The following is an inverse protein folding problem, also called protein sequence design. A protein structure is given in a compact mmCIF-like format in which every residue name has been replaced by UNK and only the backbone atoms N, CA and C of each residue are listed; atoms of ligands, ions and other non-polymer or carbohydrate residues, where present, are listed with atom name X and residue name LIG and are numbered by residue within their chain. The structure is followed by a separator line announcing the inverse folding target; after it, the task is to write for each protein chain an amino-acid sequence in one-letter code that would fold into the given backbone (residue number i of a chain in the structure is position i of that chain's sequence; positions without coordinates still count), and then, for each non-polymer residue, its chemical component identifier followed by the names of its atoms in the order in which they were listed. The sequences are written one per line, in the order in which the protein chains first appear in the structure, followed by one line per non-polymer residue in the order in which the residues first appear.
data_IF_685326728410
#
_entry.id   IF_685326728410
#
_cell.length_a   1.000
_cell.length_b   1.000
_cell.length_c   1.000
_cell.angle_alpha   90.00
_cell.angle_beta   90.00
_cell.angle_gamma   90.00
#
_symmetry.space_group_name_H-M   'P 1'
#
loop_
_entity.id
_entity.type
_entity.pdbx_description
1 polymer ?
#
# COMPACT_ATOMS: atom_id res chain seq x y z
N UNK A 1 -1.76 -23.11 8.08
CA UNK A 1 -2.12 -24.62 7.64
C UNK A 1 -0.65 -24.46 6.21
N UNK A 2 0.30 -25.92 6.64
CA UNK A 2 1.49 -26.06 6.06
C UNK A 2 0.80 -26.65 4.41
N UNK A 3 1.36 -26.39 3.42
CA UNK A 3 1.19 -26.31 2.22
C UNK A 3 1.26 -28.04 2.07
N UNK A 4 0.20 -28.56 1.47
CA UNK A 4 0.38 -30.57 1.41
C UNK A 4 1.72 -29.94 0.19
N UNK A 5 2.47 -30.25 0.07
CA UNK A 5 3.77 -30.01 -1.12
C UNK A 5 3.52 -31.61 -1.96
N UNK A 6 2.45 -31.43 -3.16
CA UNK A 6 2.39 -32.74 -4.03
C UNK A 6 3.53 -33.18 -4.26
N UNK A 7 3.26 -34.43 -3.90
CA UNK A 7 4.81 -35.16 -4.45
C UNK A 7 4.12 -36.48 -5.37
N UNK A 8 5.27 -36.90 -5.92
CA UNK A 8 5.49 -38.29 -7.25
C UNK A 8 6.46 -39.41 -6.96
N UNK A 9 6.02 -40.89 -7.02
CA UNK A 9 6.83 -41.56 -6.61
C UNK A 9 7.56 -41.70 -8.21
N UNK A 10 8.98 -41.66 -7.79
CA UNK A 10 10.06 -41.95 -9.12
C UNK A 10 10.90 -43.36 -8.82
N UNK A 11 11.02 -43.64 -9.78
CA UNK A 11 12.02 -45.08 -9.88
C UNK A 11 13.54 -44.75 -9.51
N UNK A 12 14.80 -45.47 -8.86
CA UNK A 12 16.10 -45.22 -9.08
C UNK A 12 16.12 -45.89 -10.59
N UNK A 13 16.94 -45.00 -11.46
CA UNK A 13 17.52 -46.12 -12.31
C UNK A 13 18.66 -46.94 -13.10
N UNK A 14 19.42 -47.01 -11.20
CA UNK A 14 20.21 -47.55 -10.92
C UNK A 14 19.83 -49.07 -10.74
N UNK A 15 19.36 -48.64 -9.44
CA UNK A 15 18.79 -49.84 -8.57
C UNK A 15 17.11 -50.34 -8.32
N UNK A 16 16.71 -49.43 -8.92
CA UNK A 16 14.97 -49.66 -9.22
C UNK A 16 14.21 -49.35 -7.63
N UNK A 17 15.29 -48.37 -6.38
CA UNK A 17 14.59 -48.43 -5.44
C UNK A 17 13.05 -46.60 -5.89
N UNK A 18 12.24 -46.93 -4.79
CA UNK A 18 11.13 -46.02 -4.82
C UNK A 18 11.67 -44.78 -3.90
N UNK A 19 11.32 -43.45 -4.89
CA UNK A 19 11.76 -42.29 -4.08
C UNK A 19 10.36 -41.47 -4.06
N UNK A 20 9.82 -40.80 -2.91
CA UNK A 20 9.20 -39.55 -3.29
C UNK A 20 9.67 -38.20 -3.36
N UNK A 21 9.11 -37.16 -4.31
CA UNK A 21 9.77 -36.55 -4.87
C UNK A 21 8.74 -35.64 -4.93
N UNK A 22 8.98 -34.30 -4.49
CA UNK A 22 8.02 -33.26 -5.13
C UNK A 22 8.09 -32.95 -6.70
N UNK A 23 6.67 -32.16 -6.27
CA UNK A 23 6.23 -31.80 -8.43
C UNK A 23 6.07 -30.50 -7.78
N UNK A 24 6.15 -29.70 -9.25
CA UNK A 24 5.92 -28.79 -9.57
C UNK A 24 6.60 -27.66 -8.88
N UNK A 25 8.17 -27.69 -9.03
CA UNK A 25 9.35 -26.41 -7.98
C UNK A 25 10.60 -26.64 -8.88
N UNK A 26 10.44 -27.01 -10.28
CA UNK A 26 11.17 -26.81 -11.31
C UNK A 26 12.38 -28.03 -10.97
N UNK A 27 13.88 -27.37 -11.34
CA UNK A 27 14.88 -28.10 -11.55
C UNK A 27 15.73 -28.39 -10.25
N UNK A 28 15.52 -29.82 -9.33
CA UNK A 28 16.08 -30.58 -8.48
C UNK A 28 17.58 -31.26 -8.52
N UNK A 29 18.13 -31.61 -7.44
CA UNK A 29 19.26 -32.61 -7.29
C UNK A 29 18.40 -33.78 -6.31
N UNK A 30 18.39 -34.83 -7.13
CA UNK A 30 17.88 -36.04 -6.29
C UNK A 30 19.09 -36.88 -6.27
N UNK A 31 19.15 -37.89 -4.39
CA UNK A 31 19.80 -38.93 -4.59
C UNK A 31 19.55 -40.10 -3.82
N UNK A 32 19.70 -41.07 -4.47
CA UNK A 32 18.87 -42.32 -4.39
C UNK A 32 19.51 -42.25 -2.65
N UNK A 33 18.39 -42.57 -1.62
CA UNK A 33 18.25 -43.31 -0.73
C UNK A 33 19.24 -44.39 -0.17
N UNK A 34 19.23 -45.45 -1.03
CA UNK A 34 20.04 -46.72 -1.34
C UNK A 34 21.10 -46.55 -0.66
N UNK A 35 22.09 -46.57 0.12
CA UNK A 35 23.64 -46.50 0.48
C UNK A 35 24.59 -47.22 0.00
N UNK A 36 24.29 -48.31 -1.27
CA UNK A 36 24.99 -49.16 -1.89
C UNK A 36 24.83 -48.77 -3.52
N UNK A 37 23.18 -47.46 -3.78
CA UNK A 37 23.61 -47.51 -5.20
C UNK A 37 24.29 -45.94 -5.55
N UNK A 38 24.33 -44.89 -4.35
CA UNK A 38 24.86 -43.58 -4.28
C UNK A 38 24.00 -42.68 -5.95
N UNK A 39 23.45 -43.10 -6.50
CA UNK A 39 23.38 -42.41 -7.67
C UNK A 39 22.66 -41.14 -7.13
N UNK A 40 23.22 -39.93 -7.97
CA UNK A 40 22.57 -38.19 -8.07
C UNK A 40 22.22 -38.43 -9.51
N UNK A 41 21.27 -37.29 -9.61
CA UNK A 41 20.99 -36.64 -10.67
C UNK A 41 19.79 -35.71 -10.56
N UNK A 42 20.10 -34.74 -11.91
CA UNK A 42 19.30 -33.89 -11.83
C UNK A 42 18.03 -33.84 -12.67
N UNK A 43 16.92 -33.48 -11.67
CA UNK A 43 15.47 -33.33 -12.68
C UNK A 43 14.79 -32.49 -12.89
N UNK A 44 13.77 -32.18 -13.95
CA UNK A 44 13.03 -31.17 -13.60
C UNK A 44 11.53 -31.76 -12.74
N UNK A 45 10.97 -31.33 -12.40
CA UNK A 45 9.57 -31.97 -11.00
C UNK A 45 8.66 -30.83 -12.24
N UNK A 46 8.32 -30.40 -13.44
CA UNK A 46 7.80 -29.38 -13.91
C UNK A 46 7.87 -28.16 -13.12
N UNK A 47 7.50 -26.89 -14.03
CA UNK A 47 6.81 -25.36 -13.41
C UNK A 47 6.33 -25.29 -12.15
N UNK A 48 6.82 -24.78 -11.02
CA UNK A 48 5.76 -23.98 -10.27
C UNK A 48 4.71 -23.49 -10.55
N UNK A 49 3.30 -23.90 -10.64
CA UNK A 49 2.04 -22.78 -10.88
C UNK A 49 2.42 -21.51 -10.90
N UNK A 50 1.97 -20.65 -11.45
CA UNK A 50 2.15 -19.45 -11.21
C UNK A 50 0.43 -19.21 -10.77
N UNK A 51 1.32 -19.06 -9.47
CA UNK A 51 0.28 -17.97 -8.76
C UNK A 51 0.26 -16.80 -8.54
N UNK A 52 -1.17 -16.12 -9.50
CA UNK A 52 -1.20 -14.82 -9.85
C UNK A 52 -0.76 -13.79 -8.51
N UNK A 53 -0.09 -13.56 -8.34
CA UNK A 53 0.00 -12.35 -7.19
C UNK A 53 -1.18 -11.25 -7.20
N UNK A 54 -1.92 -11.90 -6.46
CA UNK A 54 -3.40 -11.23 -5.77
C UNK A 54 -2.89 -9.72 -5.40
N UNK A 55 -2.78 -8.72 -5.71
CA UNK A 55 -2.19 -7.85 -5.42
C UNK A 55 -3.48 -7.22 -3.72
N UNK A 56 -3.43 -6.27 -2.99
CA UNK A 56 -3.78 -6.09 -1.70
C UNK A 56 -4.89 -5.17 -2.09
N UNK A 57 -4.86 -4.38 -3.42
CA UNK A 57 -5.65 -3.70 -4.02
C UNK A 57 -5.86 -3.86 -5.35
N UNK A 58 -7.30 -2.97 -5.99
CA UNK A 58 -7.22 -2.86 -7.41
C UNK A 58 -7.26 -1.61 -7.62
N UNK A 59 -6.38 -1.50 -8.71
CA UNK A 59 -6.33 -0.09 -9.43
C UNK A 59 -7.59 0.78 -9.91
N UNK A 60 -8.22 1.84 -9.37
CA UNK A 60 -9.15 2.51 -10.22
C UNK A 60 -8.62 3.29 -11.07
N UNK A 61 -8.80 3.75 -12.71
CA UNK A 61 -8.92 4.52 -13.38
C UNK A 61 -9.53 5.46 -13.32
N UNK A 62 -9.60 6.44 -12.36
CA UNK A 62 -9.83 7.82 -12.42
C UNK A 62 -8.93 8.62 -12.03
N UNK A 63 -9.11 10.03 -12.61
CA UNK A 63 -7.75 10.94 -12.41
C UNK A 63 -8.56 11.87 -11.46
N UNK A 64 -7.42 11.74 -10.22
CA UNK A 64 -7.36 12.73 -8.75
C UNK A 64 -7.97 13.97 -9.22
N UNK A 65 -9.00 14.65 -8.40
CA UNK A 65 -9.59 15.99 -8.49
C UNK A 65 -10.86 16.18 -9.35
N UNK A 66 -11.08 15.06 -10.06
CA UNK A 66 -12.02 15.05 -10.83
C UNK A 66 -13.51 15.29 -10.27
N UNK A 67 -14.49 14.94 -10.58
CA UNK A 67 -16.02 14.78 -10.21
C UNK A 67 -16.13 13.35 -9.97
N UNK A 68 -15.59 12.49 -10.80
CA UNK A 68 -15.37 11.02 -11.05
C UNK A 68 -14.95 10.67 -9.42
N UNK A 69 -13.65 11.44 -9.53
CA UNK A 69 -12.62 10.66 -8.38
C UNK A 69 -13.30 11.12 -7.35
N UNK A 70 -14.01 12.19 -7.22
CA UNK A 70 -14.78 12.75 -5.68
C UNK A 70 -16.30 11.78 -5.54
N UNK A 71 -16.71 11.17 -6.32
CA UNK A 71 -17.99 10.75 -6.26
C UNK A 71 -17.35 9.03 -5.95
N UNK A 72 -16.41 8.69 -6.37
CA UNK A 72 -15.60 7.15 -5.92
C UNK A 72 -15.53 7.49 -4.39
N UNK A 73 -14.64 8.68 -4.18
CA UNK A 73 -14.20 9.11 -2.47
C UNK A 73 -15.72 9.08 -1.66
N UNK A 74 -16.69 9.11 -2.36
CA UNK A 74 -17.94 9.03 -1.31
C UNK A 74 -18.54 7.49 -0.87
N UNK A 75 -17.97 6.74 -1.62
CA UNK A 75 -17.97 4.88 -1.84
C UNK A 75 -17.39 4.57 -0.28
N UNK A 76 -16.44 5.50 0.33
CA UNK A 76 -15.67 4.58 0.94
C UNK A 76 -14.65 6.06 2.21
N UNK A 77 -14.06 5.97 2.76
CA UNK A 77 -12.88 6.37 3.54
C UNK A 77 -11.52 6.19 2.64
N UNK A 78 -10.80 7.45 2.53
CA UNK A 78 -10.00 7.70 1.97
C UNK A 78 -8.63 8.02 2.97
N UNK A 79 -7.08 7.54 2.35
CA UNK A 79 -6.48 7.55 3.64
C UNK A 79 -6.10 9.40 4.23
N UNK A 80 -6.78 10.36 3.38
CA UNK A 80 -6.88 11.58 4.46
C UNK A 80 -7.75 12.05 5.29
N UNK A 81 -8.69 11.20 5.39
CA UNK A 81 -9.67 10.89 6.53
C UNK A 81 -9.81 10.68 7.49
N UNK A 82 -8.66 9.28 7.60
CA UNK A 82 -7.54 8.62 8.95
C UNK A 82 -7.01 9.22 9.76
N UNK A 83 -6.63 10.67 9.83
CA UNK A 83 -5.98 11.48 10.96
C UNK A 83 -7.36 11.88 11.99
N UNK A 84 -8.89 12.41 10.95
CA UNK A 84 -9.64 12.95 11.63
C UNK A 84 -10.65 12.21 12.12
N UNK A 85 -11.05 10.99 11.83
CA UNK A 85 -11.86 9.56 12.36
C UNK A 85 -10.46 8.95 14.02
N UNK A 86 -9.57 9.23 13.74
CA UNK A 86 -8.39 9.17 14.85
C UNK A 86 -8.31 10.11 15.68
N UNK A 87 -9.06 10.76 15.52
CA UNK A 87 -9.06 12.31 16.76
C UNK A 87 -7.38 13.51 16.51
N UNK A 88 -6.38 12.81 15.61
CA UNK A 88 -5.58 13.19 15.35
C UNK A 88 -4.84 14.63 14.57
N UNK A 89 -6.76 15.05 13.77
CA UNK A 89 -6.70 16.20 12.98
C UNK A 89 -7.10 17.37 14.16
N UNK A 90 -5.71 18.25 14.05
CA UNK A 90 -6.36 19.39 14.70
C UNK A 90 -7.34 20.71 14.34
N UNK A 91 -7.55 20.17 12.84
CA UNK A 91 -7.89 21.47 12.02
C UNK A 91 -9.48 21.11 12.01
N UNK A 92 -9.62 19.45 12.15
CA UNK A 92 -11.53 18.80 12.00
C UNK A 92 -11.53 17.80 13.10
N UNK A 93 -12.88 17.81 13.25
CA UNK A 93 -13.30 16.98 14.27
C UNK A 93 -13.68 15.42 13.31
N UNK A 94 -14.28 14.41 14.47
CA UNK A 94 -14.43 13.25 13.57
C UNK A 94 -16.23 13.67 13.08
N UNK A 95 -16.97 14.24 14.12
CA UNK A 95 -18.06 15.03 13.81
C UNK A 95 -18.14 15.45 12.93
N UNK A 96 -17.77 16.57 12.53
CA UNK A 96 -17.54 17.44 11.42
C UNK A 96 -17.21 16.52 10.13
N UNK A 97 -15.97 15.34 10.05
CA UNK A 97 -16.18 14.90 9.06
C UNK A 97 -17.16 14.33 8.67
N UNK A 98 -18.45 13.40 9.51
CA UNK A 98 -19.40 12.81 9.24
C UNK A 98 -20.57 13.16 8.78
N UNK A 99 -20.48 14.50 8.95
CA UNK A 99 -21.56 15.40 8.37
C UNK A 99 -21.22 16.08 6.94
N UNK A 100 -19.72 16.34 6.35
CA UNK A 100 -19.61 16.68 5.59
C UNK A 100 -19.57 15.15 4.00
N UNK A 101 -19.25 13.92 5.31
CA UNK A 101 -19.47 12.72 4.23
C UNK A 101 -20.82 12.19 3.85
N UNK A 102 -21.79 12.78 5.21
CA UNK A 102 -23.42 12.19 4.73
C UNK A 102 -23.92 13.03 4.06
N UNK A 103 -23.79 14.62 3.87
CA UNK A 103 -24.30 15.40 3.10
C UNK A 103 -23.30 15.90 2.04
N UNK A 104 -22.76 14.80 1.68
CA UNK A 104 -21.52 14.94 0.11
C UNK A 104 -20.79 16.23 0.05
N UNK A 105 -20.58 16.94 0.90
CA UNK A 105 -20.34 18.07 0.85
C UNK A 105 -18.78 18.76 0.75
N UNK A 106 -18.53 19.08 -0.51
CA UNK A 106 -16.65 19.50 -1.04
C UNK A 106 -16.17 20.41 0.00
N UNK A 107 -15.13 19.94 0.65
CA UNK A 107 -14.42 21.69 1.10
C UNK A 107 -13.84 22.15 -0.17
N UNK A 108 -14.10 23.37 -0.54
CA UNK A 108 -13.20 24.28 -0.59
C UNK A 108 -11.76 24.42 -0.39
N UNK A 109 -11.47 23.83 -1.64
CA UNK A 109 -9.56 24.02 -1.57
C UNK A 109 -9.03 25.60 -0.59
N UNK A 110 -8.16 25.31 0.11
CA UNK A 110 -7.77 26.90 0.05
C UNK A 110 -6.76 26.85 -0.84
N UNK A 111 -6.22 27.97 -0.56
CA UNK A 111 -4.78 28.73 -1.68
C UNK A 111 -3.57 27.51 -1.29
N UNK A 112 -3.61 27.57 -0.39
CA UNK A 112 -2.20 26.44 0.69
C UNK A 112 -2.64 24.97 -0.08
N UNK A 113 -3.91 24.30 -0.17
CA UNK A 113 -4.21 23.26 -1.08
C UNK A 113 -4.20 23.31 -2.41
N UNK A 114 -4.40 24.28 -2.77
CA UNK A 114 -4.32 24.37 -4.98
C UNK A 114 -2.92 24.54 -4.70
N UNK A 115 -2.08 25.33 -4.26
CA UNK A 115 -0.63 25.75 -4.31
C UNK A 115 0.06 24.33 -4.78
N UNK A 116 -0.44 23.07 -3.12
CA UNK A 116 0.00 21.87 -2.97
C UNK A 116 0.20 21.16 -4.07
N UNK A 117 -1.23 20.94 -4.77
CA UNK A 117 -1.64 20.30 -5.99
C UNK A 117 -0.72 20.85 -7.26
N UNK A 118 -0.93 21.96 -7.23
CA UNK A 118 -0.05 22.66 -8.25
C UNK A 118 1.42 22.41 -8.48
N UNK A 119 2.21 21.96 -7.38
CA UNK A 119 3.41 21.31 -7.19
C UNK A 119 3.85 19.88 -7.02
N UNK A 120 2.89 19.18 -6.72
CA UNK A 120 2.95 17.88 -6.85
C UNK A 120 3.29 17.17 -7.73
N UNK A 121 3.08 17.75 -9.21
CA UNK A 121 3.92 17.03 -10.32
C UNK A 121 5.42 17.43 -10.73
N UNK A 122 5.81 18.36 -10.63
CA UNK A 122 6.96 19.04 -10.03
C UNK A 122 8.18 17.52 -8.96
N UNK A 123 7.10 18.22 -7.60
CA UNK A 123 7.48 17.46 -6.32
C UNK A 123 8.11 15.87 -6.97
N UNK A 124 7.19 15.26 -7.00
CA UNK A 124 7.09 13.79 -7.49
C UNK A 124 8.66 13.29 -8.87
N UNK A 125 8.52 14.91 -9.87
CA UNK A 125 9.94 14.58 -10.48
C UNK A 125 10.71 14.46 -9.68
N UNK A 126 10.75 15.38 -8.70
CA UNK A 126 11.77 15.26 -7.97
C UNK A 126 12.41 13.96 -7.19
N UNK A 127 10.94 13.66 -6.62
CA UNK A 127 11.30 12.17 -5.66
C UNK A 127 12.03 11.60 -7.12
N UNK A 128 11.65 11.04 -7.90
CA UNK A 128 12.02 10.38 -9.15
C UNK A 128 13.43 9.82 -8.97
N UNK A 129 13.84 11.47 -9.50
CA UNK A 129 15.18 11.75 -9.95
C UNK A 129 16.02 12.02 -9.10
N UNK A 130 15.67 11.79 -7.16
CA UNK A 130 16.65 11.47 -6.19
C UNK A 130 16.87 9.99 -6.12
N UNK A 131 15.44 9.25 -5.81
CA UNK A 131 15.43 8.22 -5.38
C UNK A 131 15.83 6.87 -6.96
N UNK A 132 15.68 7.32 -7.82
CA UNK A 132 15.72 6.61 -8.91
C UNK A 132 14.55 5.78 -9.20
N UNK A 133 13.70 5.83 -8.19
CA UNK A 133 12.06 4.81 -8.53
C UNK A 133 11.29 5.86 -9.47
N UNK A 134 10.73 5.39 -10.32
CA UNK A 134 9.38 6.14 -11.05
C UNK A 134 7.53 5.74 -10.42
N UNK A 135 7.21 6.41 -10.46
CA UNK A 135 5.88 7.12 -9.66
C UNK A 135 5.24 7.59 -10.86
N UNK A 136 3.62 6.59 -10.44
CA UNK A 136 2.42 7.65 -10.69
C UNK A 136 1.57 8.02 -10.11
N UNK A 137 0.32 8.45 -10.23
CA UNK A 137 -0.38 8.62 -9.02
C UNK A 137 -1.89 7.95 -9.50
N UNK A 138 -2.26 7.05 -8.16
CA UNK A 138 -3.33 6.12 -8.83
C UNK A 138 -3.71 6.33 -7.87
N UNK A 139 -5.41 5.60 -8.07
CA UNK A 139 -6.46 5.38 -6.68
C UNK A 139 -6.66 3.96 -7.00
N UNK A 140 -6.50 3.68 -5.18
CA UNK A 140 -6.45 2.38 -4.93
C UNK A 140 -7.25 2.08 -4.21
N UNK A 141 -8.40 0.33 -4.64
CA UNK A 141 -9.12 0.58 -3.48
C UNK A 141 -8.61 -1.32 -2.84
N UNK A 142 -9.18 -1.07 -1.47
CA UNK A 142 -8.94 -2.54 -0.84
C UNK A 142 -9.41 -3.84 -1.15
N UNK A 143 -8.91 -4.61 -1.54
CA UNK A 143 -9.70 -5.87 -1.96
C UNK A 143 -10.00 -6.84 -0.62
N UNK A 144 -9.72 -6.51 0.25
CA UNK A 144 -9.75 -7.04 1.22
C UNK A 144 -11.50 -6.05 2.16
N UNK A 145 -11.17 -4.98 2.39
CA UNK A 145 -12.33 -4.02 2.71
C UNK A 145 -12.82 -3.00 1.83
N UNK A 146 -13.50 -3.33 1.48
CA UNK A 146 -14.49 -2.56 -0.09
C UNK A 146 -14.31 -0.66 -0.05
N UNK A 147 -14.40 -0.47 1.39
CA UNK A 147 -14.77 1.10 1.54
C UNK A 147 -13.55 1.40 2.12
N UNK A 148 -12.30 1.05 2.01
CA UNK A 148 -10.99 1.37 1.97
C UNK A 148 -10.52 1.70 0.66
N UNK A 149 -10.22 3.38 0.68
CA UNK A 149 -9.64 3.95 -0.77
C UNK A 149 -8.55 4.70 -0.08
N UNK A 150 -7.27 4.22 -1.40
CA UNK A 150 -6.23 5.57 -0.91
C UNK A 150 -6.26 5.77 -2.32
N UNK A 151 -6.14 7.44 -2.24
CA UNK A 151 -5.57 8.31 -3.50
C UNK A 151 -3.62 8.71 -3.45
N UNK A 152 -3.12 7.76 -4.17
CA UNK A 152 -1.37 8.15 -3.15
C UNK A 152 -0.81 9.10 -4.54
N UNK A 153 -0.20 9.88 -4.26
CA UNK A 153 0.86 10.76 -5.21
C UNK A 153 1.67 10.18 -5.67
N UNK A 154 2.50 9.09 -5.30
CA UNK A 154 3.03 7.67 -6.18
C UNK A 154 2.66 6.54 -5.74
N UNK A 155 2.85 5.69 -6.65
CA UNK A 155 3.01 4.25 -6.69
C UNK A 155 4.00 3.52 -7.63
N UNK A 156 4.78 3.10 -8.05
CA UNK A 156 5.80 2.44 -8.19
C UNK A 156 5.43 1.00 -9.10
N UNK A 157 5.61 1.12 -10.84
CA UNK A 157 4.88 0.17 -11.10
C UNK A 157 5.10 -1.58 -10.57
N UNK A 158 6.13 -1.62 -10.14
CA UNK A 158 5.97 -3.34 -9.74
C UNK A 158 5.21 -3.42 -8.18
N UNK A 159 4.88 -2.15 -7.89
CA UNK A 159 3.67 -1.90 -6.70
C UNK A 159 4.61 -2.06 -5.14
N UNK A 160 6.22 -2.06 -5.66
CA UNK A 160 6.71 -2.03 -4.17
C UNK A 160 7.28 -1.07 -3.11
N UNK A 161 7.07 0.21 -3.81
CA UNK A 161 7.32 2.03 -3.44
C UNK A 161 6.15 2.80 -3.83
N UNK A 162 5.57 3.38 -2.44
CA UNK A 162 4.82 4.31 -2.53
C UNK A 162 5.02 5.47 -1.54
N UNK A 163 4.97 6.34 -2.66
CA UNK A 163 5.23 7.79 -2.09
C UNK A 163 4.12 8.80 -1.71
N UNK A 164 3.98 9.48 -0.16
CA UNK A 164 3.22 10.66 -0.15
C UNK A 164 4.17 12.04 0.17
N UNK A 165 3.01 13.20 -0.89
CA UNK A 165 4.19 14.48 -1.62
C UNK A 165 3.17 15.55 -0.55
N UNK A 166 4.55 15.90 0.14
CA UNK A 166 3.74 17.64 0.76
C UNK A 166 4.56 18.60 0.59
N UNK A 167 3.71 19.75 -0.12
CA UNK A 167 4.00 21.18 -0.38
C UNK A 167 3.87 22.39 0.23
N UNK A 168 3.50 21.85 1.63
CA UNK A 168 3.11 22.86 2.14
C UNK A 168 4.06 23.44 3.45
N UNK A 169 4.40 24.91 3.92
CA UNK A 169 5.48 25.75 4.69
C UNK A 169 5.86 24.73 5.51
N UNK A 170 4.52 24.54 6.47
CA UNK A 170 4.57 24.38 8.20
C UNK A 170 4.99 22.77 7.79
N UNK A 171 4.26 21.90 7.17
CA UNK A 171 5.31 20.47 7.30
C UNK A 171 6.63 20.47 6.52
N UNK A 172 7.00 21.15 5.41
CA UNK A 172 8.05 21.25 5.49
C UNK A 172 9.37 21.40 6.38
N UNK A 173 9.11 22.79 6.87
CA UNK A 173 9.44 23.70 8.39
C UNK A 173 9.57 22.43 9.34
N UNK A 174 8.82 21.81 9.85
CA UNK A 174 8.66 20.75 10.59
C UNK A 174 9.56 19.58 9.93
N UNK A 175 9.52 18.70 9.32
CA UNK A 175 10.23 17.57 8.77
C UNK A 175 11.76 17.85 9.04
N UNK A 176 11.57 18.92 7.99
CA UNK A 176 13.56 19.86 7.94
C UNK A 176 13.77 19.91 9.35
N UNK A 177 13.44 20.24 10.08
CA UNK A 177 13.51 21.01 11.47
C UNK A 177 13.95 19.47 12.45
N UNK A 178 13.07 18.56 12.51
CA UNK A 178 12.66 17.31 13.44
C UNK A 178 13.35 15.94 12.70
N UNK A 179 13.53 15.79 12.03
CA UNK A 179 14.07 14.94 10.96
C UNK A 179 12.46 14.05 10.72
N UNK A 180 11.36 14.55 11.32
CA UNK A 180 10.04 13.20 11.70
C UNK A 180 8.87 13.93 11.22
N UNK A 181 8.20 13.02 10.75
CA UNK A 181 6.38 13.21 9.63
C UNK A 181 5.92 13.70 11.25
N UNK A 182 4.76 15.20 10.74
CA UNK A 182 3.92 15.62 11.58
C UNK A 182 3.11 14.68 12.52
N UNK A 183 2.46 14.31 13.47
CA UNK A 183 1.72 13.54 14.29
C UNK A 183 0.30 13.40 13.27
N UNK A 184 -0.31 14.34 13.02
CA UNK A 184 -1.43 14.84 12.20
C UNK A 184 -1.42 14.59 10.92
N UNK A 185 -0.18 13.78 10.10
CA UNK A 185 -0.35 12.87 9.07
C UNK A 185 -0.27 11.09 8.92
N UNK A 186 -0.07 10.88 10.30
CA UNK A 186 1.17 9.28 10.98
C UNK A 186 -1.03 8.78 10.44
N UNK A 187 -2.22 8.86 10.87
CA UNK A 187 -3.18 7.68 10.07
C UNK A 187 -3.35 7.81 8.96
N UNK A 188 -2.69 9.16 8.19
CA UNK A 188 -2.79 8.99 6.66
C UNK A 188 -1.86 7.90 5.85
N UNK A 189 -0.16 7.87 6.52
CA UNK A 189 0.44 7.45 5.98
C UNK A 189 0.25 5.84 6.43
N UNK A 190 -0.20 5.40 7.47
CA UNK A 190 -0.97 3.98 7.83
C UNK A 190 -1.61 3.40 7.48
N UNK A 191 -3.17 4.03 7.12
CA UNK A 191 -4.32 3.96 6.25
C UNK A 191 -3.74 3.58 4.76
N UNK A 192 -2.21 4.45 4.02
CA UNK A 192 -1.45 3.68 2.91
C UNK A 192 -1.56 2.70 2.68
N UNK A 193 -0.67 2.37 3.86
CA UNK A 193 0.19 1.27 4.30
C UNK A 193 -0.38 0.25 4.54
N UNK A 194 -1.84 0.44 5.27
CA UNK A 194 -3.23 -0.61 5.12
C UNK A 194 -3.47 -0.89 3.84
N UNK A 195 -3.98 -0.36 2.92
CA UNK A 195 -4.09 -0.65 1.46
C UNK A 195 -3.50 -1.10 0.74
N UNK A 196 -2.14 -1.03 1.19
CA UNK A 196 -1.14 -1.25 -0.16
C UNK A 196 -0.16 -2.56 0.03
N UNK A 197 -0.35 -2.98 2.09
CA UNK A 197 0.46 -3.95 2.02
C UNK A 197 1.87 -3.64 2.30
N UNK A 198 2.15 -2.68 2.28
CA UNK A 198 3.91 -2.58 1.73
C UNK A 198 4.15 -2.01 3.48
N UNK A 199 5.73 -2.58 3.57
CA UNK A 199 6.44 -2.53 5.22
C UNK A 199 6.72 -1.09 5.71
N UNK A 200 6.54 0.21 4.49
CA UNK A 200 7.38 1.31 4.40
C UNK A 200 6.58 2.04 3.57
N UNK A 201 6.47 3.16 3.35
CA UNK A 201 6.62 4.12 2.66
C UNK A 201 7.40 5.76 2.53
N UNK A 202 7.46 6.35 1.81
CA UNK A 202 8.84 7.26 1.43
C UNK A 202 6.92 8.88 2.22
N UNK A 203 7.75 9.42 2.48
CA UNK A 203 7.03 10.92 2.98
C UNK A 203 8.51 12.11 2.52
N UNK A 204 7.43 12.64 0.96
CA UNK A 204 8.26 13.71 0.36
C UNK A 204 8.16 15.43 0.85
N UNK A 205 8.81 16.16 1.35
CA UNK A 205 8.48 17.02 0.91
C UNK A 205 9.08 18.21 0.62
N UNK A 206 8.73 18.63 -0.44
CA UNK A 206 9.09 19.87 -1.52
C UNK A 206 8.50 20.83 -1.54
N UNK A 207 9.65 22.01 -1.86
CA UNK A 207 9.72 23.44 -1.85
C UNK A 207 10.71 24.24 -2.77
N UNK A 208 10.26 24.39 -4.06
CA UNK A 208 10.83 25.35 -5.22
C UNK A 208 12.09 25.85 -4.38
N UNK A 209 12.91 25.92 -4.59
CA UNK A 209 14.39 26.58 -4.53
C UNK A 209 14.47 25.82 -2.57
N UNK A 210 14.62 25.19 -2.56
CA UNK A 210 14.97 24.49 -1.05
C UNK A 210 15.53 23.20 -1.05
N UNK A 211 16.59 22.34 -0.51
CA UNK A 211 16.43 20.99 -0.10
C UNK A 211 14.99 20.52 -0.05
N UNK A 212 15.38 19.37 -0.70
CA UNK A 212 14.28 18.02 -0.12
C UNK A 212 14.42 17.51 0.76
N UNK A 213 13.11 17.55 1.79
CA UNK A 213 13.24 16.57 2.61
C UNK A 213 12.83 15.13 2.74
N UNK A 214 12.99 14.18 2.58
CA UNK A 214 13.13 12.54 2.38
C UNK A 214 12.72 11.94 3.68
N UNK A 215 11.28 11.20 4.29
CA UNK A 215 11.36 10.38 5.50
C UNK A 215 10.81 8.91 5.42
N UNK A 216 11.47 8.01 5.74
CA UNK A 216 10.67 7.00 5.57
C UNK A 216 10.07 6.37 6.59
N UNK A 217 8.66 6.01 6.58
CA UNK A 217 7.65 5.66 7.59
C UNK A 217 7.51 3.90 7.57
N UNK A 218 7.63 3.92 8.08
CA UNK A 218 7.52 2.31 8.56
C UNK A 218 5.50 1.76 8.72
N UNK A 219 5.56 0.68 9.13
CA UNK A 219 4.39 0.41 8.98
C UNK A 219 3.91 -0.41 10.41
N UNK A 220 3.09 0.06 11.20
CA UNK A 220 3.22 -0.26 12.57
C UNK A 220 1.18 -1.05 12.42
N UNK A 221 2.01 -1.89 12.62
CA UNK A 221 0.36 -2.88 12.85
C UNK A 221 -0.45 -2.89 14.05
N UNK A 222 -0.10 -2.52 14.74
CA UNK A 222 -0.80 -2.31 16.19
C UNK A 222 -1.41 -1.11 16.16
N UNK A 223 -0.87 -0.02 15.28
CA UNK A 223 -1.40 1.22 14.89
C UNK A 223 -2.74 1.14 13.97
N UNK A 224 -2.24 -0.31 12.84
CA UNK A 224 -3.18 0.02 11.48
C UNK A 224 -4.72 -0.66 11.63
N UNK A 225 -4.54 -1.77 12.74
CA UNK A 225 -4.91 -2.44 13.47
C UNK A 225 -6.22 -2.08 14.05
N UNK A 226 -5.82 -0.99 15.08
CA UNK A 226 -6.81 -0.12 15.56
C UNK A 226 -7.17 0.93 14.65
N UNK A 227 -6.59 1.68 13.66
CA UNK A 227 -7.02 2.19 12.49
C UNK A 227 -8.50 1.76 11.85
N UNK A 228 -8.01 0.57 11.65
CA UNK A 228 -9.07 -0.32 10.45
C UNK A 228 -10.50 0.11 11.49
N UNK A 229 -10.12 -0.87 12.76
CA UNK A 229 -11.83 -0.73 13.79
C UNK A 229 -12.03 0.41 13.75
N UNK A 230 -11.74 1.70 14.08
CA UNK A 230 -12.11 2.89 14.13
C UNK A 230 -12.63 3.17 13.01
N UNK A 231 -12.00 3.23 11.85
CA UNK A 231 -12.57 3.54 10.45
C UNK A 231 -13.91 2.61 9.76
N UNK A 232 -13.85 1.22 10.08
CA UNK A 232 -14.88 0.80 9.97
C UNK A 232 -16.49 0.85 10.79
N UNK A 233 -16.28 1.32 11.96
CA UNK A 233 -17.05 1.95 13.24
C UNK A 233 -17.72 3.11 12.45
N UNK A 234 -16.83 4.06 12.06
CA UNK A 234 -16.78 5.31 11.36
C UNK A 234 -18.11 5.23 9.83
N UNK A 235 -17.26 4.07 9.32
CA UNK A 235 -18.13 3.80 8.11
C UNK A 235 -19.51 2.70 8.35
N UNK A 236 -19.80 2.10 9.03
CA UNK A 236 -20.88 1.37 9.68
C UNK A 236 -21.65 2.79 10.22
N UNK A 237 -21.15 3.57 10.63
CA UNK A 237 -22.30 4.91 11.42
C UNK A 237 -22.76 5.24 10.06
N UNK A 238 -21.94 5.84 8.96
CA UNK A 238 -22.25 6.52 8.27
C UNK A 238 -23.01 5.87 7.28
N UNK A 239 -23.09 4.88 6.94
CA UNK A 239 -23.71 4.09 6.22
C UNK A 239 -25.30 4.08 6.79
N UNK A 240 -25.33 3.47 8.27
CA UNK A 240 -26.77 3.94 8.66
C UNK A 240 -27.77 5.09 8.91
N UNK A 241 -26.50 5.85 8.83
CA UNK A 241 -27.21 7.74 8.64
C UNK A 241 -27.48 7.85 6.97
N UNK A 242 -27.52 7.04 6.01
CA UNK A 242 -27.90 7.61 4.67
C UNK A 242 -28.99 6.42 4.53
N UNK A 243 -29.35 5.50 5.03
CA UNK A 243 -30.86 4.81 4.84
C UNK A 243 -32.17 5.18 5.53
#
# INVERSE_FOLDING_TARGET
MMDNESTKIILCARCQQRLRVPVRIGKIRVKCPNPECRLQWEMDTGERPYEPVRLPYQVVDIQQGTAAWHAWRDQGLGASDAPTIMGENPWKSRGKLLDEKLRRVRVRASEAMARGTALEPEARKQYERKTGISVRPLCLQSTKFYWLLASVDGLSDDGNSVVEIKCGNMVYRHAASTGQVPKYYFGQLQHILAVTDLAELDFWCYLPGRPDVHLRVERDEHYIERLLQIEQRFWEELRKLRE
#
